data_IF_575061056803
#
_entry.id   IF_575061056803
#
_cell.length_a   1.000
_cell.length_b   1.000
_cell.length_c   1.000
_cell.angle_alpha   90.00
_cell.angle_beta   90.00
_cell.angle_gamma   90.00
#
_symmetry.space_group_name_H-M   'P 1'
#
loop_
_entity.id
_entity.type
_entity.pdbx_description
1 polymer ?
#
# COMPACT_ATOMS: atom_id res chain seq x y z
N UNK A 1 60.94 -10.55 12.19
CA UNK A 1 60.36 -11.68 12.18
C UNK A 1 59.34 -11.89 10.96
N UNK A 2 58.61 -12.87 10.52
CA UNK A 2 57.43 -13.04 9.99
C UNK A 2 56.61 -11.78 9.47
N UNK A 3 55.76 -11.81 8.54
CA UNK A 3 55.29 -12.69 7.67
C UNK A 3 55.32 -12.60 5.92
N UNK A 4 54.73 -13.91 5.36
CA UNK A 4 55.29 -14.02 3.73
C UNK A 4 53.72 -14.29 2.99
N UNK A 5 53.99 -14.51 1.89
CA UNK A 5 53.17 -15.61 0.99
C UNK A 5 51.84 -14.76 0.62
N UNK A 6 52.07 -13.81 -0.61
CA UNK A 6 50.53 -13.67 -1.48
C UNK A 6 50.93 -14.18 -2.56
N UNK A 7 50.33 -15.33 -3.19
CA UNK A 7 50.16 -15.87 -4.25
C UNK A 7 49.56 -16.59 -4.77
N UNK A 8 49.21 -16.79 -5.73
CA UNK A 8 48.05 -17.52 -7.21
C UNK A 8 46.69 -16.89 -6.88
N UNK A 9 46.33 -16.26 -7.95
CA UNK A 9 45.74 -16.42 -8.86
C UNK A 9 45.53 -15.68 -10.61
N UNK A 10 46.26 -16.34 -11.08
CA UNK A 10 46.38 -16.73 -12.74
C UNK A 10 46.32 -17.87 -13.26
N UNK A 11 45.20 -18.01 -14.08
CA UNK A 11 44.89 -18.68 -15.10
C UNK A 11 43.62 -18.47 -16.04
N UNK A 12 44.00 -18.65 -17.46
CA UNK A 12 42.90 -18.30 -18.13
C UNK A 12 42.44 -20.09 -18.69
N UNK A 13 41.18 -19.64 -19.53
CA UNK A 13 40.60 -20.52 -19.98
C UNK A 13 40.95 -21.68 -20.81
N UNK A 14 40.63 -22.87 -20.78
CA UNK A 14 40.89 -24.10 -21.85
C UNK A 14 39.83 -24.04 -22.40
N UNK A 15 39.91 -24.08 -23.65
CA UNK A 15 38.82 -24.60 -24.94
C UNK A 15 39.03 -26.08 -24.90
N UNK A 16 38.01 -27.11 -25.01
CA UNK A 16 38.21 -28.16 -25.53
C UNK A 16 36.97 -28.71 -26.04
N UNK A 17 36.85 -29.17 -27.02
CA UNK A 17 35.22 -29.22 -28.28
C UNK A 17 35.52 -31.29 -28.16
N UNK A 18 34.14 -31.51 -29.24
CA UNK A 18 33.80 -32.67 -28.15
C UNK A 18 33.61 -34.18 -29.07
N UNK A 19 33.49 -35.22 -28.10
CA UNK A 19 33.31 -36.62 -28.87
C UNK A 19 31.78 -37.17 -28.96
N UNK A 20 31.76 -37.66 -30.19
CA UNK A 20 30.96 -38.45 -30.74
C UNK A 20 29.87 -39.46 -29.70
N UNK A 21 28.88 -39.62 -30.77
CA UNK A 21 28.02 -40.51 -31.25
C UNK A 21 27.72 -41.72 -29.90
N UNK A 22 26.58 -42.15 -29.91
CA UNK A 22 25.27 -43.35 -31.13
C UNK A 22 23.83 -43.45 -29.85
N UNK A 23 23.05 -43.51 -30.85
CA UNK A 23 21.24 -43.75 -30.56
C UNK A 23 20.85 -43.62 -32.05
N UNK A 24 19.96 -44.15 -32.34
CA UNK A 24 19.37 -43.85 -33.82
C UNK A 24 18.51 -45.24 -34.17
N UNK A 25 17.40 -44.72 -35.14
CA UNK A 25 16.39 -45.21 -35.19
C UNK A 25 15.01 -45.30 -34.24
N UNK A 26 13.82 -45.05 -33.96
CA UNK A 26 12.64 -45.85 -35.48
C UNK A 26 11.31 -44.44 -35.72
N UNK A 27 11.21 -43.83 -36.93
CA UNK A 27 9.99 -43.34 -37.33
C UNK A 27 8.88 -44.18 -38.15
N UNK A 28 8.04 -43.86 -37.82
CA UNK A 28 6.75 -44.16 -38.55
C UNK A 28 5.86 -43.82 -37.86
N UNK A 29 5.10 -42.32 -38.91
CA UNK A 29 4.41 -42.34 -40.03
C UNK A 29 2.91 -43.04 -40.16
N UNK A 30 2.22 -42.86 -39.75
CA UNK A 30 0.90 -42.36 -40.37
C UNK A 30 -0.35 -41.19 -39.84
N UNK A 31 -0.71 -40.17 -40.76
CA UNK A 31 -2.36 -39.99 -40.45
C UNK A 31 -3.13 -40.78 -41.42
N UNK A 32 -4.81 -40.06 -41.30
CA UNK A 32 -5.24 -39.46 -42.04
C UNK A 32 -6.20 -38.88 -40.85
N UNK A 33 -7.31 -38.36 -41.82
CA UNK A 33 -8.49 -37.44 -40.95
C UNK A 33 -9.95 -37.76 -41.44
N UNK A 34 -10.49 -37.02 -40.81
CA UNK A 34 -12.31 -37.18 -41.27
C UNK A 34 -13.58 -38.11 -41.23
N UNK A 35 -14.15 -38.24 -40.39
CA UNK A 35 -15.73 -38.27 -40.41
C UNK A 35 -16.59 -39.14 -41.38
N UNK A 36 -17.72 -39.62 -41.41
CA UNK A 36 -18.82 -39.26 -40.18
C UNK A 36 -19.55 -39.97 -39.07
N UNK A 37 -20.81 -39.47 -38.44
CA UNK A 37 -22.08 -40.13 -38.08
C UNK A 37 -21.96 -41.70 -37.85
N UNK A 38 -22.49 -41.21 -36.60
CA UNK A 38 -24.16 -41.91 -36.44
C UNK A 38 -24.28 -42.35 -34.95
N UNK A 39 -25.76 -41.60 -34.33
CA UNK A 39 -26.82 -41.90 -33.66
C UNK A 39 -26.32 -42.49 -31.95
N UNK A 40 -26.59 -42.04 -31.26
CA UNK A 40 -27.90 -42.38 -30.27
C UNK A 40 -28.46 -41.14 -29.30
N UNK A 41 -30.33 -41.65 -28.92
CA UNK A 41 -30.57 -40.59 -27.99
C UNK A 41 -31.84 -41.29 -27.63
N UNK A 42 -31.89 -41.06 -26.14
CA UNK A 42 -33.52 -40.85 -26.25
C UNK A 42 -33.61 -39.80 -24.72
N UNK A 43 -34.74 -39.20 -24.47
CA UNK A 43 -36.36 -39.20 -25.03
C UNK A 43 -37.29 -37.16 -24.67
N UNK A 44 -37.68 -37.28 -25.17
CA UNK A 44 -38.33 -36.01 -24.80
C UNK A 44 -40.23 -36.11 -25.04
N UNK A 45 -41.28 -36.70 -24.29
CA UNK A 45 -42.51 -36.91 -24.12
C UNK A 45 -43.33 -35.65 -24.47
N UNK A 46 -44.07 -35.13 -25.16
CA UNK A 46 -45.07 -34.67 -25.33
C UNK A 46 -46.28 -34.90 -26.28
N UNK A 47 -47.50 -35.23 -25.08
CA UNK A 47 -48.96 -35.18 -26.20
C UNK A 47 -49.46 -35.93 -26.66
N UNK A 48 -50.92 -36.35 -26.30
CA UNK A 48 -52.06 -36.30 -26.19
C UNK A 48 -52.66 -37.67 -27.14
N UNK A 49 -54.06 -37.57 -27.35
CA UNK A 49 -55.32 -38.07 -27.92
C UNK A 49 -56.37 -39.79 -27.40
N UNK A 50 -57.17 -39.63 -26.53
CA UNK A 50 -58.44 -40.26 -26.59
C UNK A 50 -58.31 -41.57 -25.74
N UNK A 51 -59.74 -41.93 -25.38
CA UNK A 51 -60.89 -41.92 -25.41
C UNK A 51 -61.77 -43.24 -24.42
N UNK A 52 -62.87 -43.17 -23.49
CA UNK A 52 -63.97 -42.07 -23.91
C UNK A 52 -65.15 -42.83 -22.72
N UNK A 53 -65.65 -42.09 -22.12
CA UNK A 53 -67.02 -42.86 -21.41
C UNK A 53 -67.46 -41.96 -20.28
N UNK A 54 -69.02 -41.42 -20.14
CA UNK A 54 -69.36 -40.92 -19.35
C UNK A 54 -70.66 -41.81 -18.11
N UNK A 55 -71.76 -41.08 -17.45
CA UNK A 55 -72.52 -40.66 -18.06
C UNK A 55 -72.86 -39.55 -16.44
N UNK A 56 -73.99 -38.50 -16.43
CA UNK A 56 -74.44 -37.35 -17.02
C UNK A 56 -75.08 -36.40 -15.87
N UNK A 57 -74.91 -35.31 -16.10
CA UNK A 57 -75.93 -34.13 -15.94
C UNK A 57 -76.48 -33.69 -14.40
N UNK A 58 -76.17 -32.72 -14.28
CA UNK A 58 -76.67 -31.45 -12.94
C UNK A 58 -76.91 -30.31 -12.82
N UNK A 59 -77.82 -29.60 -12.97
CA UNK A 59 -77.33 -28.48 -12.71
C UNK A 59 -77.67 -27.68 -10.96
N UNK A 60 -76.89 -26.65 -10.38
CA UNK A 60 -76.91 -26.08 -9.58
C UNK A 60 -76.28 -24.92 -9.03
N UNK A 61 -76.76 -23.41 -9.40
CA UNK A 61 -75.65 -21.92 -9.33
C UNK A 61 -75.24 -21.92 -7.87
N UNK A 62 -74.41 -21.02 -7.53
CA UNK A 62 -73.91 -20.55 -6.40
C UNK A 62 -72.68 -19.99 -6.62
N UNK A 63 -72.37 -18.47 -6.44
CA UNK A 63 -70.87 -18.41 -6.34
C UNK A 63 -70.69 -18.67 -4.81
N UNK A 64 -69.45 -18.78 -4.61
CA UNK A 64 -68.23 -18.45 -4.19
C UNK A 64 -66.75 -18.62 -4.52
N UNK A 65 -66.70 -18.94 -5.64
CA UNK A 65 -65.82 -19.89 -6.53
C UNK A 65 -64.55 -19.22 -7.21
N UNK A 66 -65.27 -17.65 -7.50
CA UNK A 66 -63.68 -16.81 -8.14
C UNK A 66 -63.01 -15.96 -7.14
N UNK A 67 -63.73 -16.15 -5.84
CA UNK A 67 -63.57 -15.10 -5.01
C UNK A 67 -62.29 -15.96 -4.22
N UNK A 68 -62.53 -17.49 -3.85
CA UNK A 68 -61.63 -18.48 -3.33
C UNK A 68 -60.22 -18.71 -4.01
N UNK A 69 -60.54 -19.02 -5.46
CA UNK A 69 -59.73 -18.95 -6.27
C UNK A 69 -58.75 -17.60 -6.37
N UNK A 70 -59.37 -16.69 -6.13
CA UNK A 70 -58.27 -15.53 -6.01
C UNK A 70 -57.40 -15.50 -4.73
N UNK A 71 -58.14 -15.76 -3.63
CA UNK A 71 -57.55 -15.49 -2.91
C UNK A 71 -56.27 -16.85 -2.47
N UNK A 72 -56.45 -18.12 -2.98
CA UNK A 72 -55.66 -19.00 -3.38
C UNK A 72 -54.08 -18.83 -4.33
N UNK A 73 -54.93 -17.99 -5.08
CA UNK A 73 -54.00 -17.31 -5.86
C UNK A 73 -52.59 -16.78 -5.31
N UNK A 74 -53.45 -15.43 -4.76
CA UNK A 74 -52.39 -14.69 -3.63
C UNK A 74 -51.80 -15.23 -2.64
N UNK A 75 -52.36 -16.19 -2.15
CA UNK A 75 -51.80 -16.68 -0.79
C UNK A 75 -50.11 -17.64 -1.38
N UNK A 76 -51.04 -18.50 -3.11
CA UNK A 76 -49.42 -18.98 -3.36
C UNK A 76 -48.47 -18.05 -4.26
N UNK A 77 -48.67 -16.69 -5.12
CA UNK A 77 -47.82 -15.55 -5.00
C UNK A 77 -46.71 -15.64 -3.88
N UNK A 78 -47.95 -14.72 -2.80
CA UNK A 78 -47.57 -14.58 -1.11
C UNK A 78 -46.17 -15.53 -1.12
N UNK A 79 -46.15 -17.16 -0.87
CA UNK A 79 -45.68 -18.15 -0.73
C UNK A 79 -44.45 -18.27 -1.57
N UNK A 80 -44.47 -18.12 -3.33
CA UNK A 80 -43.42 -18.16 -4.03
C UNK A 80 -42.52 -16.87 -3.71
N UNK A 81 -42.64 -15.37 -3.43
CA UNK A 81 -42.23 -14.27 -3.25
C UNK A 81 -41.44 -14.72 -1.92
N UNK A 82 -41.38 -15.72 -0.99
CA UNK A 82 -40.86 -16.14 -0.01
C UNK A 82 -39.99 -16.74 0.17
N UNK A 83 -40.37 -17.77 -0.84
CA UNK A 83 -39.53 -18.93 -0.99
C UNK A 83 -38.41 -18.13 -2.16
N UNK A 84 -38.87 -17.45 -3.08
CA UNK A 84 -37.14 -16.49 -3.44
C UNK A 84 -37.04 -15.51 -3.11
N UNK A 85 -37.16 -15.05 -1.57
CA UNK A 85 -36.27 -13.85 -0.94
C UNK A 85 -35.89 -14.90 0.15
N UNK A 86 -35.88 -16.26 0.86
CA UNK A 86 -35.13 -17.24 0.96
C UNK A 86 -33.86 -17.54 0.60
N UNK A 87 -34.26 -18.11 -0.53
CA UNK A 87 -33.13 -18.55 -2.00
C UNK A 87 -32.52 -17.57 -1.89
N UNK A 88 -32.59 -16.38 -2.36
CA UNK A 88 -31.95 -15.33 -2.65
C UNK A 88 -31.12 -14.78 -0.82
N UNK A 89 -31.69 -14.67 -0.20
CA UNK A 89 -30.79 -14.61 1.15
C UNK A 89 -29.59 -15.66 2.05
N UNK A 90 -30.37 -16.87 1.25
CA UNK A 90 -28.85 -17.91 0.55
C UNK A 90 -27.98 -18.44 -0.21
N UNK A 91 -28.22 -17.75 -1.05
CA UNK A 91 -27.25 -17.30 -2.42
C UNK A 91 -26.61 -15.82 -1.75
N UNK A 92 -26.75 -15.07 -1.60
CA UNK A 92 -26.43 -13.63 -1.03
C UNK A 92 -25.41 -13.93 0.30
N UNK A 93 -26.09 -14.73 1.41
CA UNK A 93 -25.20 -15.88 2.14
C UNK A 93 -24.01 -16.44 1.58
N UNK A 94 -23.76 -17.24 0.62
CA UNK A 94 -23.00 -17.95 0.29
C UNK A 94 -22.19 -16.65 -0.71
N UNK A 95 -22.55 -16.01 -1.25
CA UNK A 95 -21.66 -14.94 -2.46
C UNK A 95 -20.97 -14.04 -0.86
N UNK A 96 -21.28 -14.02 0.29
CA UNK A 96 -20.30 -13.46 1.28
C UNK A 96 -18.81 -15.18 1.38
N UNK A 97 -18.04 -14.76 0.86
CA UNK A 97 -16.77 -16.11 0.86
C UNK A 97 -16.54 -15.76 1.87
N UNK A 98 -16.46 -17.08 2.31
CA UNK A 98 -15.63 -17.39 3.43
C UNK A 98 -13.77 -16.78 3.88
N UNK A 99 -13.49 -16.96 5.12
CA UNK A 99 -12.11 -16.12 5.24
C UNK A 99 -11.47 -16.56 4.23
N UNK A 100 -11.33 -18.36 4.49
CA UNK A 100 -10.64 -19.37 3.56
C UNK A 100 -10.29 -19.28 2.23
N UNK A 101 -11.99 -18.90 1.46
CA UNK A 101 -11.76 -18.46 -0.13
C UNK A 101 -11.11 -17.16 -0.01
N UNK A 102 -11.68 -16.24 0.81
CA UNK A 102 -10.77 -15.15 0.70
C UNK A 102 -9.09 -14.67 0.52
N UNK A 103 -8.87 -16.01 1.49
CA UNK A 103 -7.43 -15.86 1.72
C UNK A 103 -6.93 -16.78 0.31
N UNK A 104 -7.69 -17.84 -0.14
CA UNK A 104 -7.28 -18.97 -0.92
C UNK A 104 -6.95 -17.91 -2.83
N UNK A 105 -8.46 -17.02 -2.66
CA UNK A 105 -8.09 -16.02 -3.65
C UNK A 105 -6.92 -14.97 -3.60
N UNK A 106 -6.75 -14.39 -2.59
CA UNK A 106 -5.41 -13.55 -2.52
C UNK A 106 -4.00 -14.28 -2.62
N UNK A 107 -4.42 -15.70 -2.47
CA UNK A 107 -2.84 -16.07 -2.68
C UNK A 107 -3.25 -17.06 -4.23
N UNK A 108 -4.11 -16.74 -4.76
CA UNK A 108 -4.08 -16.91 -6.52
C UNK A 108 -3.73 -15.58 -7.24
N UNK A 109 -4.34 -14.70 -6.60
CA UNK A 109 -4.11 -13.22 -7.20
C UNK A 109 -3.16 -12.73 -7.41
N UNK A 110 -2.25 -13.46 -6.02
CA UNK A 110 -0.35 -12.87 -6.25
C UNK A 110 0.29 -14.23 -7.17
N UNK A 111 -0.05 -15.40 -6.78
CA UNK A 111 0.74 -16.05 -7.46
C UNK A 111 0.04 -16.16 -8.83
N UNK A 112 -1.04 -15.11 -9.30
CA UNK A 112 -1.33 -15.14 -10.84
C UNK A 112 -0.40 -13.88 -11.36
N UNK A 113 -0.01 -12.83 -10.86
CA UNK A 113 0.94 -11.53 -10.54
C UNK A 113 2.31 -11.79 -10.59
N UNK A 114 3.26 -12.74 -9.78
CA UNK A 114 3.61 -13.59 -9.80
C UNK A 114 4.41 -14.35 -11.69
N UNK A 115 3.47 -14.72 -11.78
CA UNK A 115 3.71 -15.45 -13.42
C UNK A 115 3.48 -14.64 -14.39
N UNK A 116 2.77 -13.48 -14.01
CA UNK A 116 2.34 -12.16 -14.89
C UNK A 116 4.20 -11.60 -15.12
N UNK A 117 4.96 -11.12 -14.18
CA UNK A 117 5.59 -10.75 -13.63
C UNK A 117 6.96 -11.40 -14.49
N UNK A 118 6.70 -13.06 -14.31
CA UNK A 118 7.95 -13.63 -15.35
C UNK A 118 7.43 -13.93 -16.37
N UNK A 119 6.57 -13.83 -16.84
CA UNK A 119 6.05 -13.78 -18.36
C UNK A 119 6.89 -12.74 -19.11
N UNK A 120 6.35 -11.76 -18.46
CA UNK A 120 7.01 -10.40 -18.95
C UNK A 120 8.33 -10.13 -19.10
N UNK A 121 9.45 -10.41 -17.73
CA UNK A 121 10.53 -10.78 -17.99
C UNK A 121 11.08 -11.83 -19.20
N UNK A 122 11.04 -12.50 -19.39
CA UNK A 122 10.75 -13.93 -20.28
C UNK A 122 10.59 -13.49 -21.62
N UNK A 123 9.52 -12.24 -22.00
CA UNK A 123 9.33 -12.07 -23.21
C UNK A 123 10.28 -10.59 -23.46
N UNK A 124 10.45 -9.77 -22.56
CA UNK A 124 11.46 -8.90 -22.88
C UNK A 124 13.22 -9.58 -23.22
N UNK A 125 13.25 -10.68 -22.15
CA UNK A 125 14.44 -11.33 -22.46
C UNK A 125 14.78 -12.01 -23.86
N UNK A 126 13.76 -12.21 -24.25
CA UNK A 126 13.34 -12.98 -25.19
C UNK A 126 13.84 -11.90 -26.64
N UNK A 127 12.93 -10.80 -26.58
CA UNK A 127 12.72 -9.99 -27.81
C UNK A 127 14.35 -9.11 -27.50
N UNK A 128 14.78 -9.10 -26.83
CA UNK A 128 16.03 -8.70 -26.43
C UNK A 128 17.64 -9.42 -27.21
N UNK A 129 17.12 -10.73 -27.09
CA UNK A 129 18.09 -11.89 -27.79
C UNK A 129 18.01 -11.85 -29.39
N UNK A 130 16.17 -11.81 -29.44
CA UNK A 130 16.04 -11.97 -30.53
C UNK A 130 16.50 -10.56 -31.60
N UNK A 131 16.19 -9.72 -31.39
CA UNK A 131 16.89 -8.51 -31.58
C UNK A 131 18.51 -8.36 -32.09
N UNK A 132 19.20 -9.09 -30.74
CA UNK A 132 20.71 -8.98 -31.21
C UNK A 132 20.95 -10.04 -31.79
N UNK A 133 19.95 -11.07 -32.40
CA UNK A 133 20.59 -12.22 -33.45
C UNK A 133 20.37 -11.08 -34.49
N UNK A 134 18.98 -10.48 -34.93
CA UNK A 134 18.91 -10.06 -36.16
C UNK A 134 19.35 -9.10 -36.43
N UNK A 135 20.15 -8.50 -35.44
CA UNK A 135 21.38 -7.70 -35.53
C UNK A 135 22.87 -8.19 -36.30
N UNK A 136 23.03 -9.30 -35.63
CA UNK A 136 24.08 -9.99 -36.02
C UNK A 136 24.01 -10.73 -37.31
N UNK A 137 23.05 -10.92 -37.66
CA UNK A 137 22.28 -11.83 -38.62
C UNK A 137 22.80 -10.59 -39.78
N UNK A 138 22.23 -9.66 -40.33
CA UNK A 138 22.49 -8.66 -40.52
C UNK A 138 23.83 -8.33 -41.40
N UNK A 139 24.40 -8.06 -40.19
CA UNK A 139 25.95 -7.62 -40.02
C UNK A 139 26.42 -8.88 -40.35
N UNK A 140 26.00 -9.93 -40.07
CA UNK A 140 26.90 -10.91 -41.45
C UNK A 140 26.52 -10.55 -42.80
N UNK A 141 25.53 -10.66 -43.09
CA UNK A 141 24.93 -10.73 -44.63
C UNK A 141 25.86 -9.70 -44.84
N UNK A 142 25.29 -8.22 -44.62
CA UNK A 142 26.29 -7.21 -45.24
C UNK A 142 27.80 -7.27 -45.12
N UNK A 143 28.45 -7.78 -44.38
CA UNK A 143 29.88 -8.26 -44.59
C UNK A 143 30.13 -9.56 -45.34
N UNK A 144 29.32 -10.39 -45.62
CA UNK A 144 29.65 -10.90 -46.99
C UNK A 144 29.73 -10.27 -47.81
N UNK A 145 28.10 -9.55 -48.62
CA UNK A 145 28.45 -9.01 -49.63
C UNK A 145 28.91 -8.47 -49.70
N UNK A 146 29.83 -6.84 -48.85
CA UNK A 146 30.63 -6.36 -49.47
C UNK A 146 32.03 -6.79 -49.53
N UNK A 147 32.08 -7.83 -48.68
CA UNK A 147 33.32 -9.08 -49.11
C UNK A 147 33.67 -8.95 -51.04
N UNK A 148 32.67 -9.37 -51.41
CA UNK A 148 32.32 -9.45 -53.04
C UNK A 148 32.39 -8.24 -53.87
N UNK A 149 31.97 -7.20 -53.22
CA UNK A 149 31.78 -5.96 -54.64
C UNK A 149 33.75 -5.26 -54.86
N UNK A 150 34.52 -6.30 -54.76
CA UNK A 150 36.18 -5.70 -54.67
C UNK A 150 36.40 -5.28 -56.09
N UNK A 151 36.23 -3.93 -56.29
CA UNK A 151 36.92 -3.04 -56.46
C UNK A 151 36.75 -1.31 -56.82
N UNK A 152 35.27 -1.23 -56.86
CA UNK A 152 34.90 -0.15 -57.11
C UNK A 152 34.32 0.96 -56.01
N UNK A 153 33.69 0.29 -55.00
CA UNK A 153 33.37 0.09 -53.63
C UNK A 153 33.63 1.10 -53.27
N UNK A 154 34.97 2.08 -53.13
CA UNK A 154 35.51 2.50 -52.25
C UNK A 154 34.82 3.69 -51.33
N UNK A 155 33.72 4.15 -51.84
CA UNK A 155 32.58 5.32 -51.37
C UNK A 155 32.34 4.91 -50.58
N UNK A 156 31.90 3.69 -51.10
CA UNK A 156 30.89 2.45 -49.82
C UNK A 156 31.41 2.62 -49.02
N UNK A 157 32.59 1.77 -48.35
CA UNK A 157 33.62 1.08 -47.37
C UNK A 157 34.02 2.56 -46.94
N UNK A 158 34.07 3.78 -47.38
CA UNK A 158 34.44 4.70 -46.41
C UNK A 158 33.17 5.26 -45.77
N UNK A 159 32.00 5.82 -45.96
CA UNK A 159 31.03 5.55 -45.88
C UNK A 159 30.38 4.57 -44.50
N UNK A 160 30.62 3.47 -44.75
CA UNK A 160 30.41 2.22 -43.52
C UNK A 160 31.49 2.09 -42.47
N UNK A 161 32.66 2.74 -42.47
CA UNK A 161 33.40 3.19 -41.96
C UNK A 161 33.16 4.27 -40.93
N UNK A 162 32.39 5.23 -42.07
CA UNK A 162 31.71 6.83 -40.92
C UNK A 162 30.81 6.09 -40.00
N UNK A 163 29.97 5.08 -40.73
CA UNK A 163 28.68 5.04 -39.70
C UNK A 163 29.55 3.86 -38.70
N UNK A 164 30.09 3.39 -38.66
CA UNK A 164 30.93 2.40 -37.88
C UNK A 164 31.06 3.26 -36.66
N UNK A 165 31.80 4.87 -36.91
CA UNK A 165 32.58 5.55 -35.86
C UNK A 165 31.05 5.95 -35.28
N UNK A 166 30.12 6.33 -36.39
CA UNK A 166 29.20 7.32 -35.81
C UNK A 166 28.35 6.13 -34.79
N UNK A 167 27.97 5.01 -35.12
CA UNK A 167 27.81 3.89 -34.32
C UNK A 167 28.15 3.79 -32.93
N UNK A 168 29.37 3.71 -32.56
CA UNK A 168 30.36 3.91 -31.24
C UNK A 168 30.51 4.92 -30.81
N UNK A 169 30.09 6.28 -31.13
CA UNK A 169 29.85 7.50 -30.54
C UNK A 169 28.66 7.84 -29.85
N UNK A 170 28.01 6.80 -30.99
CA UNK A 170 26.28 6.69 -30.20
C UNK A 170 26.18 6.15 -28.83
N UNK A 171 26.31 4.73 -29.19
CA UNK A 171 26.90 4.00 -27.83
C UNK A 171 27.23 4.44 -26.51
N UNK A 172 28.60 5.02 -27.26
CA UNK A 172 28.70 5.80 -25.73
C UNK A 172 27.65 6.80 -24.77
N UNK A 173 26.95 7.75 -25.74
CA UNK A 173 26.33 8.51 -25.28
C UNK A 173 25.30 8.00 -25.07
N UNK A 174 24.46 7.09 -25.21
CA UNK A 174 23.76 6.17 -24.58
C UNK A 174 23.97 5.67 -23.32
N UNK A 175 24.78 5.19 -23.33
CA UNK A 175 25.58 4.67 -21.56
C UNK A 175 26.23 5.82 -20.67
N UNK A 176 26.79 6.93 -21.06
CA UNK A 176 26.32 7.92 -20.38
C UNK A 176 25.07 8.41 -19.76
N UNK A 177 23.87 8.21 -20.71
CA UNK A 177 22.72 8.55 -20.72
C UNK A 177 22.12 7.87 -19.50
N UNK A 178 22.33 6.76 -19.61
CA UNK A 178 21.60 5.45 -18.61
C UNK A 178 22.61 5.89 -17.18
N UNK A 179 24.20 6.05 -17.41
CA UNK A 179 24.70 6.34 -15.97
C UNK A 179 24.16 7.94 -15.22
N UNK A 180 23.96 8.80 -15.94
CA UNK A 180 23.23 9.56 -15.58
C UNK A 180 21.88 9.56 -15.40
N UNK A 181 21.41 8.78 -16.05
CA UNK A 181 19.74 8.34 -15.36
C UNK A 181 19.38 7.92 -14.28
N UNK A 182 20.63 7.33 -13.48
CA UNK A 182 20.59 6.40 -12.22
C UNK A 182 20.97 7.10 -11.27
N UNK A 183 22.31 7.91 -11.32
CA UNK A 183 22.68 8.88 -10.47
C UNK A 183 21.16 10.04 -10.59
N UNK A 184 20.48 10.24 -11.12
CA UNK A 184 19.17 10.86 -11.13
C UNK A 184 17.89 10.43 -9.89
N UNK A 185 18.17 9.33 -10.51
CA UNK A 185 16.98 8.24 -9.96
C UNK A 185 17.77 8.17 -8.35
N UNK A 186 18.92 7.77 -8.10
CA UNK A 186 19.37 7.68 -6.62
C UNK A 186 19.33 9.28 -6.13
N UNK A 187 19.19 10.06 -6.21
CA UNK A 187 19.19 11.68 -5.93
C UNK A 187 17.80 11.88 -5.73
N UNK A 188 16.84 11.13 -6.69
CA UNK A 188 15.19 11.08 -6.14
C UNK A 188 14.86 10.64 -5.00
N UNK A 189 15.50 9.61 -4.88
CA UNK A 189 15.30 8.47 -3.73
C UNK A 189 15.78 9.16 -2.68
N UNK A 190 16.97 9.30 -1.98
CA UNK A 190 17.57 10.00 -1.45
C UNK A 190 16.61 11.65 -0.64
N UNK A 191 16.01 12.21 -2.01
CA UNK A 191 15.17 13.60 -1.85
C UNK A 191 13.73 12.86 -1.06
N UNK A 192 13.31 11.80 -1.26
CA UNK A 192 12.36 11.31 -0.84
C UNK A 192 12.13 10.61 0.73
N UNK A 193 13.55 10.38 0.67
CA UNK A 193 13.76 9.58 2.53
C UNK A 193 14.34 11.11 3.06
N UNK A 194 14.23 11.37 2.88
CA UNK A 194 14.59 13.57 3.13
C UNK A 194 13.42 13.58 3.66
N UNK A 195 12.49 13.94 2.78
CA UNK A 195 11.48 14.53 2.75
C UNK A 195 10.08 13.39 4.26
N UNK A 196 10.41 12.54 3.71
CA UNK A 196 10.02 11.27 4.59
C UNK A 196 10.22 11.37 6.54
N UNK A 197 11.72 11.86 6.53
CA UNK A 197 12.21 12.23 7.80
C UNK A 197 11.82 13.45 7.88
N UNK A 198 12.09 14.25 7.55
CA UNK A 198 11.72 15.69 7.97
C UNK A 198 9.98 15.82 8.34
N UNK A 199 9.04 15.03 7.29
CA UNK A 199 8.02 15.01 7.74
C UNK A 199 7.40 14.00 9.11
N UNK A 200 8.57 13.54 9.66
CA UNK A 200 8.46 12.57 11.10
C UNK A 200 8.67 13.19 11.88
N UNK A 201 10.12 14.37 11.86
CA UNK A 201 10.49 15.16 12.57
C UNK A 201 9.64 15.94 12.83
N UNK A 202 9.22 16.49 12.07
CA UNK A 202 7.87 17.52 12.49
C UNK A 202 6.45 17.04 13.03
N UNK A 203 6.40 15.82 13.28
CA UNK A 203 5.33 15.02 13.96
C UNK A 203 5.78 15.26 15.26
N UNK A 204 7.03 14.49 15.52
CA UNK A 204 7.48 14.03 16.86
C UNK A 204 8.03 15.73 16.92
N UNK A 205 8.31 16.77 16.59
CA UNK A 205 8.08 18.34 17.54
C UNK A 205 6.74 18.31 18.03
N UNK A 206 5.79 18.45 16.82
CA UNK A 206 3.89 18.63 17.30
C UNK A 206 3.87 18.23 18.55
N UNK A 207 3.59 16.61 18.47
CA UNK A 207 3.72 15.79 19.78
C UNK A 207 4.46 15.76 20.43
N UNK A 208 5.47 16.18 20.95
CA UNK A 208 6.28 16.90 22.21
C UNK A 208 5.72 18.07 22.52
N UNK A 209 5.16 19.51 21.63
CA UNK A 209 4.73 20.46 21.84
C UNK A 209 3.56 20.10 22.84
N UNK A 210 2.55 19.19 21.99
CA UNK A 210 0.97 19.13 22.86
C UNK A 210 1.68 18.56 24.12
N UNK A 211 2.22 17.16 24.45
CA UNK A 211 2.72 17.12 25.96
C UNK A 211 3.00 17.92 26.26
N UNK A 212 4.25 18.73 26.22
CA UNK A 212 4.52 19.79 27.42
C UNK A 212 3.72 21.13 27.64
N UNK A 213 2.31 21.31 26.67
CA UNK A 213 1.51 21.98 27.04
C UNK A 213 0.51 21.30 27.94
N UNK A 214 0.01 20.39 27.53
CA UNK A 214 -0.49 19.29 28.75
C UNK A 214 0.04 19.33 30.30
N UNK A 215 1.76 19.08 30.39
CA UNK A 215 2.51 18.96 31.71
C UNK A 215 2.26 20.18 31.78
N UNK A 216 2.22 21.55 31.45
CA UNK A 216 2.14 22.89 31.91
C UNK A 216 0.65 23.16 32.31
N UNK A 217 -0.10 22.43 31.94
CA UNK A 217 -1.71 22.63 32.33
C UNK A 217 -1.48 22.13 33.51
N UNK A 218 -1.15 20.98 33.28
CA UNK A 218 -0.96 20.24 34.69
C UNK A 218 -0.34 20.59 36.13
N UNK A 219 0.30 21.19 35.75
CA UNK A 219 1.38 21.88 36.83
C UNK A 219 0.73 23.20 37.22
N UNK A 220 0.01 23.93 36.05
CA UNK A 220 -0.57 25.13 36.27
C UNK A 220 -1.84 24.81 37.37
N UNK A 221 -2.43 24.09 37.33
CA UNK A 221 -3.51 23.26 37.64
C UNK A 221 -3.89 22.52 39.25
N UNK A 222 -2.23 22.35 39.42
CA UNK A 222 -1.90 21.54 40.23
C UNK A 222 -2.38 21.98 41.78
N UNK A 223 -2.83 20.82 42.62
CA UNK A 223 -3.45 21.42 44.36
C UNK A 223 -2.55 22.01 45.10
N UNK A 224 -1.30 21.47 44.86
CA UNK A 224 0.02 22.20 45.61
C UNK A 224 0.09 23.44 45.13
N UNK A 225 0.56 23.70 44.26
CA UNK A 225 0.54 25.21 44.06
C UNK A 225 -1.17 26.20 44.29
N UNK A 226 -2.15 25.20 44.25
CA UNK A 226 -2.79 26.13 44.95
C UNK A 226 -2.82 25.84 46.57
N UNK A 227 -2.29 25.56 47.07
CA UNK A 227 -2.42 24.94 48.50
C UNK A 227 -0.90 25.96 49.30
N UNK A 228 -0.10 26.24 48.20
CA UNK A 228 0.67 27.10 48.66
C UNK A 228 0.43 28.70 49.08
N UNK A 229 -0.35 28.92 47.86
CA UNK A 229 -1.36 29.72 47.71
C UNK A 229 -2.22 30.44 48.37
N UNK A 230 -2.92 29.22 49.40
CA UNK A 230 -3.71 29.35 50.17
C UNK A 230 -3.17 29.72 51.51
N UNK A 231 -1.93 29.01 51.76
CA UNK A 231 -1.08 29.09 52.76
C UNK A 231 -0.21 30.63 52.87
N UNK A 232 0.51 31.09 52.09
CA UNK A 232 1.22 32.00 51.79
C UNK A 232 0.04 33.25 51.98
N UNK A 233 -1.29 33.23 51.47
CA UNK A 233 -2.67 34.34 51.79
C UNK A 233 -2.98 34.25 53.16
N UNK A 234 -3.07 32.55 54.10
CA UNK A 234 -3.32 33.29 55.17
C UNK A 234 -2.17 33.43 56.54
N UNK A 235 -0.84 33.06 55.86
CA UNK A 235 -0.02 33.82 56.69
C UNK A 235 0.26 35.22 56.32
N UNK A 236 -0.12 35.68 55.47
CA UNK A 236 -0.08 37.77 55.04
C UNK A 236 -0.99 38.11 55.94
N UNK A 237 -2.42 37.35 56.09
CA UNK A 237 -3.43 37.96 56.77
C UNK A 237 -3.05 37.99 58.22
N UNK A 238 -2.52 36.56 58.25
CA UNK A 238 -2.12 36.80 60.12
C UNK A 238 -1.11 37.81 60.57
N UNK A 239 -0.20 37.62 59.85
CA UNK A 239 0.94 39.03 59.64
C UNK A 239 0.35 40.18 60.19
N UNK A 240 -0.66 40.65 58.84
CA UNK A 240 -1.62 41.71 59.00
C UNK A 240 -2.13 42.07 60.52
N UNK A 241 -3.04 41.16 61.12
CA UNK A 241 -3.79 41.29 61.99
C UNK A 241 -2.54 41.43 63.08
N UNK A 242 -1.59 41.28 63.20
CA UNK A 242 -0.50 41.21 64.57
C UNK A 242 0.19 42.23 64.19
N UNK A 243 0.25 42.99 63.08
CA UNK A 243 0.90 44.47 62.43
C UNK A 243 -0.25 45.17 62.78
N UNK A 244 -1.42 45.10 63.11
CA UNK A 244 -2.34 46.00 63.18
C UNK A 244 -2.58 46.05 64.91
N UNK A 245 -2.38 44.97 65.72
CA UNK A 245 -2.53 44.29 66.97
C UNK A 245 -0.90 45.41 67.55
N UNK A 246 0.12 45.18 67.04
CA UNK A 246 0.73 46.17 68.26
C UNK A 246 0.92 47.42 67.23
N UNK A 247 0.66 47.98 66.07
CA UNK A 247 0.05 49.47 65.77
C UNK A 247 -0.93 49.58 67.02
N UNK A 248 -1.75 49.11 67.48
CA UNK A 248 -2.94 49.54 68.28
C UNK A 248 -2.50 49.82 69.58
N UNK A 249 -1.40 48.91 70.23
CA UNK A 249 -1.01 48.58 71.32
C UNK A 249 0.35 49.64 71.72
N UNK A 250 1.05 50.26 70.78
CA UNK A 250 1.71 51.48 70.79
C UNK A 250 1.17 52.55 70.76
N UNK A 251 -0.05 52.46 69.87
CA UNK A 251 -1.10 54.46 69.88
C UNK A 251 -1.91 54.56 70.97
N UNK A 252 -1.95 53.22 71.66
CA UNK A 252 -2.82 53.44 72.80
C UNK A 252 -2.36 53.60 74.15
N UNK A 253 -0.96 53.10 74.16
CA UNK A 253 -0.05 53.00 75.33
C UNK A 253 0.11 54.42 76.11
N UNK A 254 -0.05 55.43 75.04
CA UNK A 254 -0.29 56.75 75.20
C UNK A 254 1.55 57.50 75.46
N UNK A 255 2.43 56.22 75.13
CA UNK A 255 4.02 56.83 74.87
C UNK A 255 4.20 57.44 73.73
N UNK A 256 5.40 58.98 73.95
CA UNK A 256 4.96 59.93 73.02
C UNK A 256 6.42 59.51 71.90
N UNK A 257 5.57 58.31 71.10
CA UNK A 257 6.55 57.68 69.94
C UNK A 257 6.80 58.70 68.88
N UNK A 258 6.26 59.63 68.41
CA UNK A 258 6.67 60.59 67.97
C UNK A 258 8.41 61.32 67.60
N UNK A 259 8.63 61.06 68.63
CA UNK A 259 9.51 61.80 70.13
C UNK A 259 11.05 61.13 69.94
N UNK A 260 10.77 59.66 69.73
CA UNK A 260 11.50 58.85 69.77
C UNK A 260 12.37 58.65 68.39
N UNK A 261 13.33 59.45 67.67
CA UNK A 261 13.57 58.74 66.28
C UNK A 261 13.21 56.95 65.67
N UNK A 262 13.54 56.12 66.71
CA UNK A 262 13.56 54.93 66.79
C UNK A 262 12.59 54.25 65.93
N UNK A 263 11.56 54.66 67.54
CA UNK A 263 10.66 54.07 67.69
C UNK A 263 9.71 54.49 67.06
N UNK A 264 9.63 56.25 66.00
CA UNK A 264 8.97 56.98 64.96
C UNK A 264 9.16 55.90 63.89
N UNK A 265 10.37 55.41 63.40
CA UNK A 265 10.86 54.93 61.97
C UNK A 265 9.99 53.36 62.45
N UNK A 266 10.10 52.77 63.57
CA UNK A 266 9.45 51.21 63.50
C UNK A 266 7.85 51.44 63.19
N UNK A 267 6.86 52.25 64.04
CA UNK A 267 5.70 52.83 63.63
C UNK A 267 5.35 52.40 62.27
N UNK A 268 6.22 53.49 61.36
CA UNK A 268 6.01 53.94 59.91
C UNK A 268 6.39 52.56 59.18
N UNK A 269 7.26 51.97 60.08
CA UNK A 269 6.61 50.65 58.96
C UNK A 269 6.18 49.38 59.20
N UNK A 270 5.53 49.48 60.32
CA UNK A 270 4.70 48.75 60.70
C UNK A 270 3.23 49.76 60.03
N UNK A 271 3.48 50.83 59.85
CA UNK A 271 1.95 51.58 58.46
C UNK A 271 2.11 50.50 57.16
N UNK A 272 3.40 50.40 56.91
CA UNK A 272 3.06 49.86 55.36
C UNK A 272 2.42 48.53 55.04
N UNK A 273 1.45 48.30 54.13
CA UNK A 273 0.64 47.12 54.49
C UNK A 273 1.84 46.29 53.51
N UNK A 274 1.36 45.29 53.75
CA UNK A 274 2.40 43.89 52.69
C UNK A 274 1.78 43.71 51.12
N UNK A 275 1.02 44.36 50.87
CA UNK A 275 0.14 44.44 49.93
C UNK A 275 0.65 44.92 48.52
N UNK A 276 2.03 45.65 49.37
CA UNK A 276 2.76 45.77 47.84
C UNK A 276 3.99 46.08 47.60
N UNK A 277 3.76 44.39 47.13
CA UNK A 277 5.10 43.78 46.22
C UNK A 277 4.17 43.09 45.16
#
# INVERSE_FOLDING_TARGET
MLSTALHQFTRGPQSILPEQRKGQKANNSARPAMEPQADDSPDSCSADCGGAGGPPLGAGAGEPRSEGRLALLLRLRAQIKQQLLEYKSMIDANEEQTPDQIIQEKQMEAKVKDLENEIEEVKIAFDMKSLALSRMQLSAALKNDLEKINTESSVLMNTMKEILKLNKSVMKLQQESWELEEKLLDIRKKRLQLKHASENKLLEIQTEKKKRKEELNSMGNSDKIKTMQQILQTEMEIATVIQHVFQNIILGSKVNWAADPALKETVLQLEKDLTTI
#
